data_IF_203873296030
#
_entry.id   IF_203873296030
#
_cell.length_a   1.000
_cell.length_b   1.000
_cell.length_c   1.000
_cell.angle_alpha   90.00
_cell.angle_beta   90.00
_cell.angle_gamma   90.00
#
_symmetry.space_group_name_H-M   'P 1'
#
loop_
_entity.id
_entity.type
_entity.pdbx_description
1 polymer ?
#
# COMPACT_ATOMS: atom_id res chain seq x y z
N UNK A 1 -12.51 -5.95 5.22
CA UNK A 1 -12.33 -5.02 4.25
C UNK A 1 -12.30 -3.76 5.02
N UNK A 2 -13.36 -3.22 6.60
CA UNK A 2 -12.69 -2.00 7.50
C UNK A 2 -11.58 -2.42 8.20
N UNK A 3 -11.87 -3.76 8.65
CA UNK A 3 -10.80 -3.46 10.03
C UNK A 3 -9.22 -3.21 9.36
N UNK A 4 -9.04 -3.78 8.09
CA UNK A 4 -7.46 -3.56 7.61
C UNK A 4 -7.29 -1.74 7.17
N UNK A 5 -8.50 -0.81 6.96
CA UNK A 5 -8.10 0.52 6.73
C UNK A 5 -7.69 1.30 8.47
N UNK A 6 -7.96 0.52 9.55
CA UNK A 6 -7.75 1.10 11.16
C UNK A 6 -6.55 0.81 11.38
N UNK A 7 -6.08 0.19 11.32
CA UNK A 7 -4.58 -0.24 11.29
C UNK A 7 -3.38 0.31 10.67
N UNK A 8 -3.31 1.72 10.20
CA UNK A 8 -2.42 2.00 9.09
C UNK A 8 -1.12 2.81 10.25
N UNK A 9 -0.93 2.11 11.30
CA UNK A 9 0.02 2.28 12.26
C UNK A 9 1.23 1.07 11.88
N UNK A 10 1.96 1.50 10.64
CA UNK A 10 2.69 0.18 10.80
C UNK A 10 3.75 0.69 11.27
N UNK A 11 4.18 0.09 12.28
CA UNK A 11 5.48 0.12 13.09
C UNK A 11 6.74 -0.65 12.58
N UNK A 12 7.99 0.05 12.46
CA UNK A 12 8.75 -0.50 11.62
C UNK A 12 9.55 -1.70 11.46
N UNK A 13 8.73 -2.97 10.85
CA UNK A 13 9.06 -4.16 10.66
C UNK A 13 8.57 -4.49 9.10
N UNK A 14 9.42 -4.85 8.77
CA UNK A 14 9.93 -4.81 7.04
C UNK A 14 9.13 -6.04 6.62
N UNK A 15 8.66 -7.12 7.37
CA UNK A 15 7.42 -8.41 6.97
C UNK A 15 6.31 -7.94 6.43
N UNK A 16 5.82 -6.70 7.89
CA UNK A 16 4.27 -6.35 8.05
C UNK A 16 4.09 -5.37 6.70
N UNK A 17 4.65 -4.34 6.12
CA UNK A 17 4.99 -3.45 4.96
C UNK A 17 5.00 -4.29 3.62
N UNK A 18 5.74 -5.32 3.23
CA UNK A 18 5.52 -6.17 2.25
C UNK A 18 4.32 -6.73 2.14
N UNK A 19 3.63 -7.57 3.38
CA UNK A 19 2.42 -8.01 3.36
C UNK A 19 1.23 -7.05 3.02
N UNK A 20 1.50 -5.84 3.51
CA UNK A 20 0.33 -4.46 3.13
C UNK A 20 0.37 -4.56 1.96
N UNK A 21 1.87 -4.37 0.89
CA UNK A 21 1.43 -4.29 -0.31
C UNK A 21 1.04 -4.90 -0.98
N UNK A 22 1.20 -6.48 -0.61
CA UNK A 22 0.71 -7.34 -2.05
C UNK A 22 -0.85 -7.18 -1.00
N UNK A 23 -1.45 -7.21 -0.24
CA UNK A 23 -2.74 -7.23 0.01
C UNK A 23 -3.56 -6.20 -0.98
N UNK A 24 -2.45 -5.03 -0.59
CA UNK A 24 -2.96 -3.47 -1.75
C UNK A 24 -3.12 -3.69 -3.02
N UNK A 25 -1.83 -4.45 -3.53
CA UNK A 25 -2.47 -5.28 -5.19
C UNK A 25 -3.39 -5.49 -5.40
N UNK A 26 -3.98 -7.25 -4.33
CA UNK A 26 -4.83 -7.65 -4.91
C UNK A 26 -6.49 -6.59 -4.38
N UNK A 27 -6.59 -5.82 -3.93
CA UNK A 27 -7.52 -4.73 -3.59
C UNK A 27 -7.98 -3.86 -4.76
N UNK A 28 -6.52 -3.30 -5.21
CA UNK A 28 -6.65 -2.26 -6.30
C UNK A 28 -6.77 -3.14 -7.90
N UNK A 29 -7.39 -4.61 -8.08
CA UNK A 29 -7.56 -5.52 -8.65
C UNK A 29 -8.79 -5.52 -8.81
N UNK A 30 -9.72 -5.38 -7.69
CA UNK A 30 -10.82 -5.62 -8.06
C UNK A 30 -11.57 -4.33 -6.96
N UNK A 31 -11.28 -3.46 -6.56
CA UNK A 31 -11.82 -2.02 -6.31
C UNK A 31 -12.95 -1.07 -7.54
N UNK A 32 -13.76 -1.31 -6.98
CA UNK A 32 -14.29 -0.16 -8.05
C UNK A 32 -13.81 1.15 -7.51
N UNK A 33 -13.98 2.39 -8.79
CA UNK A 33 -13.41 3.40 -8.62
C UNK A 33 -14.29 4.57 -7.69
N UNK A 34 -15.19 4.14 -7.80
CA UNK A 34 -16.34 5.12 -6.73
C UNK A 34 -15.58 4.35 -4.99
N UNK A 35 -15.42 3.49 -4.72
CA UNK A 35 -14.64 3.18 -3.41
C UNK A 35 -13.21 3.56 -3.31
N UNK A 36 -12.80 3.66 -4.49
CA UNK A 36 -11.40 4.08 -4.55
C UNK A 36 -11.16 5.43 -4.54
N UNK A 37 -12.14 6.60 -4.63
CA UNK A 37 -11.86 8.04 -4.76
C UNK A 37 -12.08 8.19 -3.12
N UNK A 38 -12.84 7.22 -1.81
CA UNK A 38 -13.03 7.38 -0.84
C UNK A 38 -11.69 7.71 -0.13
N UNK A 39 -10.84 6.76 -0.35
CA UNK A 39 -9.72 6.11 0.63
C UNK A 39 -8.22 6.87 -0.76
N UNK A 40 -8.08 6.75 -1.83
CA UNK A 40 -7.14 7.21 -2.26
C UNK A 40 -6.41 8.41 -1.77
N UNK A 41 -6.55 8.72 -1.31
CA UNK A 41 -5.90 9.70 -0.72
C UNK A 41 -5.06 9.36 0.58
N UNK A 42 -5.43 9.26 1.64
CA UNK A 42 -4.70 8.20 2.50
C UNK A 42 -3.94 7.04 2.44
N UNK A 43 -4.57 6.39 0.98
CA UNK A 43 -3.43 4.88 0.45
C UNK A 43 -2.31 5.97 -0.06
N UNK A 44 -2.30 6.78 -0.83
CA UNK A 44 -1.28 7.29 -1.75
C UNK A 44 0.19 8.39 -0.41
N UNK A 45 -0.85 8.18 0.75
CA UNK A 45 0.01 8.86 1.81
C UNK A 45 1.00 7.37 2.41
N UNK A 46 0.35 6.88 2.66
CA UNK A 46 1.00 5.30 3.27
C UNK A 46 1.85 4.85 2.40
N UNK A 47 1.63 4.69 0.77
CA UNK A 47 2.82 4.25 -0.36
C UNK A 47 3.50 5.54 -0.60
N UNK A 48 3.70 6.46 -0.26
CA UNK A 48 4.55 7.29 -0.28
C UNK A 48 5.37 7.31 1.06
N UNK A 49 5.07 6.37 1.85
CA UNK A 49 6.23 6.36 3.04
C UNK A 49 6.91 4.74 2.76
N UNK A 50 6.25 3.97 1.93
CA UNK A 50 6.47 2.69 1.78
C UNK A 50 7.99 2.61 0.45
N UNK A 51 7.46 3.57 -0.49
CA UNK A 51 8.54 4.56 -1.66
C UNK A 51 9.96 4.66 -0.75
N UNK A 52 9.49 5.59 0.33
CA UNK A 52 10.62 6.38 0.90
C UNK A 52 11.58 5.82 2.33
N UNK A 53 11.22 3.97 2.38
CA UNK A 53 11.50 3.43 3.14
C UNK A 53 12.88 2.96 3.05
N UNK A 54 13.76 3.06 4.26
CA UNK A 54 15.33 2.45 4.16
C UNK A 54 15.22 1.08 3.78
N UNK A 55 14.04 0.50 4.16
CA UNK A 55 14.18 -1.45 3.79
C UNK A 55 14.04 -1.38 2.08
N UNK A 56 15.09 -2.12 1.67
CA UNK A 56 15.30 -1.81 0.01
C UNK A 56 13.85 -3.04 -0.51
N UNK A 57 13.47 -3.74 0.27
CA UNK A 57 12.71 -4.71 -0.39
C UNK A 57 11.12 -4.13 -0.12
N UNK A 58 11.07 -3.10 0.32
CA UNK A 58 10.19 -2.59 0.66
C UNK A 58 9.74 -1.34 -0.40
N UNK A 59 10.88 -0.60 -0.60
CA UNK A 59 11.16 0.66 -1.11
C UNK A 59 10.83 -0.06 -2.64
N UNK A 60 11.29 -0.80 -3.37
CA UNK A 60 11.57 -1.68 -4.36
C UNK A 60 10.27 -2.17 -4.88
N UNK A 61 9.29 -2.94 -3.75
CA UNK A 61 8.00 -3.53 -4.04
C UNK A 61 7.07 -2.59 -4.08
N UNK A 62 7.22 -1.15 -3.70
CA UNK A 62 6.34 -0.07 -3.58
C UNK A 62 6.24 0.61 -5.03
N UNK A 63 7.54 0.60 -5.31
CA UNK A 63 8.02 0.81 -6.66
C UNK A 63 7.11 0.11 -7.68
N UNK A 64 7.31 -1.19 -7.42
CA UNK A 64 6.28 -1.80 -8.93
C UNK A 64 4.98 -1.48 -9.09
N UNK A 65 4.35 -0.37 -8.35
CA UNK A 65 3.31 -0.09 -8.57
C UNK A 65 3.11 1.15 -9.82
N UNK A 66 4.22 1.34 -10.24
CA UNK A 66 4.10 2.80 -11.44
C UNK A 66 5.28 1.97 -12.25
N UNK A 67 5.58 0.35 -12.23
CA UNK A 67 5.97 -0.58 -13.49
C UNK A 67 4.79 -0.54 -14.53
N UNK A 68 4.54 0.02 -15.80
CA UNK A 68 3.59 -0.38 -16.50
C UNK A 68 4.09 -1.64 -17.40
N UNK A 69 3.29 -2.57 -17.23
CA UNK A 69 2.99 -3.45 -18.31
C UNK A 69 1.68 -3.09 -19.08
#
# INVERSE_FOLDING_TARGET
>A
VGRLLSNINLSVHSPKEVMFLNELEEILDVIEPAEFNKIMVPLFKQLAKCVSSPHFQVAERALYFWNNE
#
